data_IF_864131844154
#
_entry.id   IF_864131844154
#
_cell.length_a   1.000
_cell.length_b   1.000
_cell.length_c   1.000
_cell.angle_alpha   90.00
_cell.angle_beta   90.00
_cell.angle_gamma   90.00
#
_symmetry.space_group_name_H-M   'P 1'
#
loop_
_entity.id
_entity.type
_entity.pdbx_description
1 polymer ?
#
# COMPACT_ATOMS: atom_id res chain seq x y z
N UNK A 1 -16.87 -8.56 1.05
CA UNK A 1 -16.37 -7.17 1.81
C UNK A 1 -16.24 -6.33 1.43
N UNK A 2 -16.67 -5.20 1.01
CA UNK A 2 -16.38 -3.81 0.27
C UNK A 2 -15.68 -2.89 1.26
N UNK A 3 -14.91 -2.32 1.28
CA UNK A 3 -14.29 -0.42 2.27
C UNK A 3 -14.37 0.39 1.12
N UNK A 4 -14.49 1.26 1.64
CA UNK A 4 -14.29 2.36 0.96
C UNK A 4 -12.86 3.19 1.26
N UNK A 5 -12.25 3.98 -0.45
CA UNK A 5 -11.33 4.23 -0.42
C UNK A 5 -10.68 5.31 1.01
N UNK A 6 -11.61 5.73 1.41
CA UNK A 6 -11.45 7.29 2.46
C UNK A 6 -11.26 5.76 3.89
N UNK A 7 -12.14 5.09 3.91
CA UNK A 7 -12.05 4.69 5.06
C UNK A 7 -10.80 3.72 5.20
N UNK A 8 -10.29 3.39 4.31
CA UNK A 8 -8.80 2.65 4.41
C UNK A 8 -8.36 3.23 4.60
N UNK A 9 -7.79 4.48 4.55
CA UNK A 9 -7.07 5.76 4.73
C UNK A 9 -7.04 6.30 6.19
N UNK A 10 -8.49 6.44 6.79
CA UNK A 10 -8.34 6.49 8.28
C UNK A 10 -7.83 5.29 9.10
N UNK A 11 -8.20 4.13 8.54
CA UNK A 11 -7.95 2.96 9.42
C UNK A 11 -6.09 2.77 8.95
N UNK A 12 -6.07 3.01 8.23
CA UNK A 12 -4.41 2.94 8.18
C UNK A 12 -3.68 3.99 9.06
N UNK A 13 -4.11 5.07 9.34
CA UNK A 13 -3.78 6.33 9.85
C UNK A 13 -4.30 6.05 11.13
N UNK A 14 -4.99 5.23 11.44
CA UNK A 14 -5.16 5.14 13.31
C UNK A 14 -4.72 3.90 13.44
N UNK A 15 -4.09 2.69 12.59
CA UNK A 15 -3.60 1.88 13.03
C UNK A 15 -2.00 1.70 13.29
N UNK A 16 -1.76 2.86 12.89
CA UNK A 16 -0.07 4.12 12.56
C UNK A 16 -0.08 4.39 13.63
N UNK A 17 -0.91 5.15 14.22
CA UNK A 17 -0.80 5.84 15.79
C UNK A 17 -0.94 4.70 16.92
N UNK A 18 -1.02 3.51 16.61
CA UNK A 18 -1.52 2.16 17.76
C UNK A 18 0.27 1.72 17.09
N UNK A 19 0.86 2.20 16.77
CA UNK A 19 2.08 1.55 16.50
C UNK A 19 2.43 0.42 15.84
N UNK A 20 1.63 0.04 15.19
CA UNK A 20 1.52 -1.52 13.86
C UNK A 20 2.77 -0.24 12.82
N UNK A 21 2.98 -1.75 12.23
CA UNK A 21 4.21 -1.53 11.04
C UNK A 21 3.75 -1.80 9.58
N UNK A 22 3.73 -0.87 9.08
CA UNK A 22 3.33 -1.12 8.12
C UNK A 22 3.84 -1.45 7.03
N UNK A 23 3.53 -2.84 6.47
CA UNK A 23 4.46 -3.94 5.69
C UNK A 23 4.41 -3.85 4.34
N UNK A 24 3.40 -2.78 3.61
CA UNK A 24 3.47 -2.11 2.61
C UNK A 24 2.42 -1.50 2.09
N UNK A 25 2.16 -0.72 0.97
CA UNK A 25 1.38 0.48 0.44
C UNK A 25 0.90 -0.46 -0.96
N UNK A 26 -0.17 -0.35 -0.94
CA UNK A 26 -1.24 -1.08 -1.66
C UNK A 26 -1.63 0.45 -2.57
N UNK A 27 -1.07 0.71 -3.78
CA UNK A 27 -1.29 1.46 -5.30
C UNK A 27 -2.67 0.75 -6.33
N UNK A 28 -4.18 0.97 -6.03
CA UNK A 28 -4.77 0.52 -7.48
C UNK A 28 -4.80 1.58 -8.40
N UNK A 29 -4.42 1.41 -9.46
CA UNK A 29 -4.29 1.90 -10.80
C UNK A 29 -4.91 1.36 -11.75
N UNK A 30 -5.62 1.78 -12.84
CA UNK A 30 -6.81 1.89 -13.69
C UNK A 30 -5.66 1.72 -14.62
N UNK A 31 -5.09 0.17 -15.15
CA UNK A 31 -4.62 0.02 -16.27
C UNK A 31 -4.90 0.96 -17.60
N UNK A 32 -3.56 2.19 -18.70
CA UNK A 32 -4.53 2.12 -19.43
C UNK A 32 -5.28 1.76 -20.41
N UNK A 33 -6.04 2.30 -21.09
CA UNK A 33 -6.99 2.11 -21.91
C UNK A 33 -7.16 1.26 -22.96
N UNK A 34 -5.58 0.17 -23.06
CA UNK A 34 -5.13 -0.86 -24.05
C UNK A 34 -6.06 -2.21 -23.96
N UNK A 35 -6.00 -2.31 -22.99
CA UNK A 35 -7.06 -3.78 -22.42
C UNK A 35 -7.83 -3.79 -21.31
N UNK A 36 -9.08 -3.89 -21.72
CA UNK A 36 -10.23 -3.91 -20.76
C UNK A 36 -10.11 -3.52 -19.11
N UNK A 37 -9.95 -2.35 -19.25
CA UNK A 37 -10.31 -1.61 -17.45
C UNK A 37 -9.88 -1.74 -16.25
N UNK A 38 -9.07 -3.08 -16.55
CA UNK A 38 -8.57 -3.95 -15.82
C UNK A 38 -8.05 -3.03 -14.70
N UNK A 39 -8.32 -2.82 -13.02
CA UNK A 39 -7.40 -2.15 -11.91
C UNK A 39 -6.00 -3.54 -11.65
N UNK A 40 -5.07 -2.78 -11.23
CA UNK A 40 -3.86 -3.52 -11.18
C UNK A 40 -3.82 -3.21 -9.85
N UNK A 41 -3.86 -3.98 -8.87
CA UNK A 41 -3.03 -3.71 -7.62
C UNK A 41 -1.68 -3.85 -7.65
N UNK A 42 -0.95 -2.64 -7.46
CA UNK A 42 0.85 -3.13 -7.31
C UNK A 42 0.86 -2.35 -5.91
N UNK A 43 1.99 -3.01 -4.99
CA UNK A 43 2.63 -3.20 -4.27
C UNK A 43 3.87 -2.32 -4.35
N UNK A 44 3.63 -0.70 -3.44
CA UNK A 44 4.55 -0.26 -3.49
C UNK A 44 5.59 -0.66 -2.69
N UNK A 45 6.47 -1.33 -2.91
CA UNK A 45 7.83 -1.68 -1.95
C UNK A 45 8.02 -0.77 -1.12
N UNK A 46 8.19 -0.39 0.24
CA UNK A 46 8.48 0.11 0.86
C UNK A 46 10.16 -0.44 0.88
N UNK A 47 11.30 0.62 0.33
CA UNK A 47 12.44 -0.13 0.31
C UNK A 47 12.91 -0.05 1.69
N UNK A 48 12.61 -1.44 1.76
CA UNK A 48 13.96 -1.47 3.20
C UNK A 48 15.59 -1.25 3.12
N UNK A 49 15.37 0.06 3.81
CA UNK A 49 17.34 0.05 3.41
C UNK A 49 17.41 -1.31 3.64
N UNK A 50 18.45 -2.06 3.39
CA UNK A 50 19.73 -3.34 3.93
C UNK A 50 20.06 -2.31 5.31
N UNK A 51 19.93 -3.17 6.59
CA UNK A 51 20.63 -2.62 7.99
C UNK A 51 21.69 -3.11 7.74
N UNK A 52 22.78 -1.98 7.44
CA UNK A 52 23.99 -1.91 6.84
C UNK A 52 24.44 -2.94 8.34
N UNK A 53 25.15 -3.88 8.14
CA UNK A 53 25.87 -4.99 8.86
C UNK A 53 27.33 -4.31 8.98
N UNK A 54 27.61 -3.22 10.48
CA UNK A 54 28.81 -2.67 10.45
C UNK A 54 29.53 -4.38 10.91
N UNK A 55 30.20 -4.49 10.56
CA UNK A 55 31.59 -5.34 11.09
C UNK A 55 32.92 -4.28 10.97
#
# INVERSE_FOLDING_TARGET
MTIEAETLVLLTEALKKRGMRLLADINFIRAPYRRNHRWVCCIAQTTRKPRTLRA
#
